data_IF_169599883991
#
_entry.id   IF_169599883991
#
_cell.length_a   1.000
_cell.length_b   1.000
_cell.length_c   1.000
_cell.angle_alpha   90.00
_cell.angle_beta   90.00
_cell.angle_gamma   90.00
#
_symmetry.space_group_name_H-M   'P 1'
#
loop_
_entity.id
_entity.type
_entity.pdbx_description
1 polymer ?
#
# COMPACT_ATOMS: atom_id res chain seq x y z
N UNK A 1 8.97 37.94 8.69
CA UNK A 1 8.55 36.78 9.81
C UNK A 1 7.85 35.90 9.45
N UNK A 2 8.15 34.23 9.48
CA UNK A 2 7.18 33.40 9.77
C UNK A 2 6.65 33.50 11.02
N UNK A 3 5.16 33.36 10.66
CA UNK A 3 4.47 33.84 12.30
C UNK A 3 4.43 32.47 12.96
N UNK A 4 4.79 32.69 14.18
CA UNK A 4 4.33 31.49 14.89
C UNK A 4 3.33 30.05 14.70
N UNK A 5 2.59 30.69 14.41
CA UNK A 5 1.33 29.69 13.92
C UNK A 5 1.47 28.85 12.87
N UNK A 6 1.95 29.24 12.01
CA UNK A 6 2.86 28.49 10.72
C UNK A 6 3.94 27.86 10.73
N UNK A 7 4.63 28.16 11.88
CA UNK A 7 5.71 27.00 12.16
C UNK A 7 5.44 25.85 12.48
N UNK A 8 4.44 25.91 13.91
CA UNK A 8 4.38 24.41 14.45
C UNK A 8 3.32 23.75 13.26
N UNK A 9 2.59 24.60 12.77
CA UNK A 9 1.93 23.49 11.20
C UNK A 9 2.71 23.29 10.64
N UNK A 10 3.82 23.82 9.87
CA UNK A 10 4.90 23.22 9.35
C UNK A 10 5.88 21.85 9.91
N UNK A 11 6.00 22.30 11.23
CA UNK A 11 6.51 20.88 11.80
C UNK A 11 5.80 19.97 11.99
N UNK A 12 4.71 19.71 11.95
CA UNK A 12 3.24 18.75 11.91
C UNK A 12 3.32 18.15 10.78
N UNK A 13 3.14 18.47 9.88
CA UNK A 13 3.50 18.49 8.37
C UNK A 13 5.14 17.76 7.82
N UNK A 14 5.86 18.41 8.48
CA UNK A 14 7.29 17.65 8.34
C UNK A 14 7.13 16.37 9.40
N UNK A 15 6.59 16.38 10.49
CA UNK A 15 6.54 15.09 11.65
C UNK A 15 6.04 13.88 10.63
N UNK A 16 4.25 14.29 10.16
CA UNK A 16 4.00 13.11 9.31
C UNK A 16 4.76 12.54 8.06
N UNK A 17 5.37 13.38 7.54
CA UNK A 17 6.13 12.72 6.72
C UNK A 17 7.12 12.22 7.15
N UNK A 18 7.64 12.86 7.71
CA UNK A 18 8.93 11.71 7.97
C UNK A 18 8.52 10.56 8.75
N UNK A 19 7.29 10.38 9.07
CA UNK A 19 6.59 9.15 10.30
C UNK A 19 6.46 7.84 8.97
N UNK A 20 5.65 8.45 7.57
CA UNK A 20 5.84 7.29 6.77
C UNK A 20 7.18 7.50 5.78
N UNK A 21 7.96 8.22 5.99
CA UNK A 21 9.18 7.63 5.33
C UNK A 21 9.52 7.02 6.21
N UNK A 22 9.67 7.11 7.59
CA UNK A 22 10.46 6.06 8.56
C UNK A 22 9.70 4.36 8.18
N UNK A 23 8.05 4.41 8.61
CA UNK A 23 7.57 3.43 8.64
C UNK A 23 7.53 2.53 7.09
N UNK A 24 7.38 3.32 5.92
CA UNK A 24 7.36 2.40 4.39
C UNK A 24 8.94 2.70 3.99
N UNK A 25 9.66 3.55 3.82
CA UNK A 25 11.18 3.40 3.17
C UNK A 25 12.07 2.42 4.48
N UNK A 26 12.21 3.45 5.19
CA UNK A 26 13.44 2.51 5.95
C UNK A 26 12.99 1.11 6.46
N UNK A 27 11.51 0.82 6.35
CA UNK A 27 11.10 -0.81 7.00
C UNK A 27 11.91 -1.35 5.47
N UNK A 28 11.20 -0.85 4.59
CA UNK A 28 11.48 -1.54 3.45
C UNK A 28 13.00 -2.19 3.04
N UNK A 29 13.62 -0.64 3.28
CA UNK A 29 14.98 -0.73 3.24
C UNK A 29 15.80 -1.94 3.69
N UNK A 30 15.62 -1.68 5.18
CA UNK A 30 15.89 -2.83 6.38
C UNK A 30 15.67 -4.03 5.71
N UNK A 31 14.17 -4.37 5.26
CA UNK A 31 13.71 -5.92 4.91
C UNK A 31 15.14 -6.00 3.30
N UNK A 32 14.53 -5.61 2.59
CA UNK A 32 16.14 -5.80 1.25
C UNK A 32 17.39 -5.95 1.47
N UNK A 33 17.69 -5.03 2.77
CA UNK A 33 19.15 -5.04 3.42
C UNK A 33 19.06 -6.98 3.49
N UNK A 34 17.96 -7.42 4.18
CA UNK A 34 18.21 -8.50 4.73
C UNK A 34 18.08 -9.62 4.18
N UNK A 35 18.16 -9.41 2.61
CA UNK A 35 17.80 -10.47 1.51
C UNK A 35 18.52 -11.88 1.62
N UNK A 36 18.40 -13.05 1.12
CA UNK A 36 19.04 -13.67 0.97
C UNK A 36 19.78 -13.77 -0.36
N UNK A 37 20.82 -13.64 -0.83
CA UNK A 37 21.87 -13.82 -1.93
C UNK A 37 21.11 -14.42 -3.18
N UNK A 38 20.33 -15.99 -2.82
CA UNK A 38 19.19 -16.45 -3.58
C UNK A 38 18.08 -15.77 -4.36
N UNK A 39 17.55 -14.36 -3.83
CA UNK A 39 16.66 -14.06 -4.08
C UNK A 39 16.87 -13.12 -5.11
N UNK A 40 16.40 -12.97 -6.31
CA UNK A 40 16.72 -12.24 -7.41
C UNK A 40 16.06 -10.81 -7.06
N UNK A 41 14.56 -10.47 -6.59
CA UNK A 41 13.95 -9.59 -6.10
C UNK A 41 12.82 -9.61 -5.50
N UNK A 42 12.31 -8.50 -4.66
CA UNK A 42 11.38 -8.38 -3.68
C UNK A 42 10.21 -7.52 -4.92
N UNK A 43 8.88 -8.16 -4.76
CA UNK A 43 7.47 -7.64 -5.32
C UNK A 43 6.59 -7.20 -4.20
N UNK A 44 6.39 -5.86 -4.01
CA UNK A 44 5.49 -5.81 -3.06
C UNK A 44 4.21 -5.90 -3.39
N UNK A 45 3.10 -5.95 -2.60
CA UNK A 45 1.56 -6.83 -2.79
C UNK A 45 0.77 -5.35 -3.10
N UNK A 46 1.49 -3.69 -2.87
CA UNK A 46 0.64 -2.65 -3.82
C UNK A 46 1.17 -2.84 -4.82
N UNK A 47 2.48 -3.00 -5.64
CA UNK A 47 2.77 -3.27 -7.15
C UNK A 47 1.98 -3.96 -7.94
N UNK A 48 1.25 -4.94 -7.25
CA UNK A 48 1.09 -6.01 -7.94
C UNK A 48 -0.48 -5.76 -8.06
N UNK A 49 -0.70 -5.00 -7.21
CA UNK A 49 -2.52 -3.85 -7.43
C UNK A 49 -3.08 -2.81 -8.36
N UNK A 50 -1.58 -2.21 -8.68
CA UNK A 50 -1.39 -1.16 -9.80
C UNK A 50 -0.86 -1.07 -10.92
N UNK A 51 -0.85 -0.24 -12.08
CA UNK A 51 -0.17 0.10 -12.94
C UNK A 51 1.72 0.10 -12.90
N UNK A 52 2.18 -1.36 -13.59
CA UNK A 52 3.39 -1.51 -13.49
C UNK A 52 3.91 -0.13 -14.16
N UNK A 53 4.03 0.82 -15.01
CA UNK A 53 4.74 2.29 -15.06
C UNK A 53 4.72 3.10 -14.55
N UNK A 54 4.08 2.88 -13.14
CA UNK A 54 4.19 3.75 -12.16
C UNK A 54 5.07 3.19 -11.02
N UNK A 55 5.04 2.21 -10.87
CA UNK A 55 6.16 1.62 -10.18
C UNK A 55 7.85 1.72 -10.62
N UNK A 56 7.79 1.89 -12.48
CA UNK A 56 9.10 2.26 -12.92
C UNK A 56 9.49 3.78 -12.69
N UNK A 57 8.29 4.86 -12.98
CA UNK A 57 8.36 5.71 -12.65
C UNK A 57 8.89 6.34 -11.17
N UNK A 58 8.28 5.95 -10.53
CA UNK A 58 8.55 5.84 -8.87
C UNK A 58 10.18 5.68 -8.65
N UNK A 59 11.00 4.66 -9.43
CA UNK A 59 12.19 4.41 -9.39
C UNK A 59 12.85 5.55 -10.38
N UNK A 60 12.62 5.90 -11.56
CA UNK A 60 13.43 6.46 -12.05
C UNK A 60 12.72 7.85 -11.73
N UNK A 61 11.71 8.70 -11.16
CA UNK A 61 11.51 9.98 -10.73
C UNK A 61 11.01 10.04 -8.58
N UNK A 62 12.11 9.11 -8.07
CA UNK A 62 11.60 9.31 -6.65
C UNK A 62 11.80 10.10 -5.92
N UNK A 63 12.39 11.78 -6.34
CA UNK A 63 11.95 13.11 -5.95
C UNK A 63 10.02 13.19 -6.19
N UNK A 64 9.58 13.07 -7.83
CA UNK A 64 8.39 13.64 -8.40
C UNK A 64 7.68 12.22 -7.07
N UNK A 65 8.18 11.13 -6.85
CA UNK A 65 7.15 10.15 -6.15
C UNK A 65 6.88 10.68 -4.72
N UNK A 66 8.30 11.25 -4.00
CA UNK A 66 7.92 12.21 -2.71
C UNK A 66 7.14 12.93 -2.48
N UNK A 67 6.89 13.35 -3.58
CA UNK A 67 5.60 14.81 -3.30
C UNK A 67 4.50 14.05 -3.64
N UNK A 68 3.86 13.01 -3.55
CA UNK A 68 2.94 12.10 -3.09
C UNK A 68 1.72 12.02 -1.82
N UNK A 69 3.60 12.56 -0.64
CA UNK A 69 3.21 12.37 0.83
C UNK A 69 2.75 13.90 1.20
N UNK A 70 2.97 14.86 0.50
CA UNK A 70 2.72 16.30 0.63
C UNK A 70 0.98 16.70 -0.22
N UNK A 71 0.49 15.36 -0.49
CA UNK A 71 -1.18 15.54 -0.89
C UNK A 71 -2.13 15.06 0.57
N UNK A 72 -2.78 16.67 0.83
CA UNK A 72 -3.69 16.39 1.97
C UNK A 72 -4.67 15.21 1.98
N UNK A 73 -4.55 14.36 1.04
CA UNK A 73 -5.50 13.44 1.02
C UNK A 73 -4.98 11.73 1.73
N UNK A 74 -3.57 11.59 1.29
CA UNK A 74 -2.52 11.01 1.75
C UNK A 74 -2.37 11.11 3.00
N UNK A 75 -2.37 12.59 3.64
CA UNK A 75 -1.59 13.09 5.37
C UNK A 75 -2.75 12.91 5.68
N UNK A 76 -4.43 13.15 5.37
CA UNK A 76 -5.40 12.47 6.52
C UNK A 76 -5.32 11.07 6.46
N UNK A 77 -4.75 10.17 5.51
CA UNK A 77 -4.71 8.77 5.01
C UNK A 77 -3.85 8.37 6.94
N UNK A 78 -2.44 8.62 6.79
CA UNK A 78 -1.71 8.63 7.06
C UNK A 78 -2.49 8.59 8.82
N UNK A 79 -2.95 10.00 9.22
CA UNK A 79 -3.81 10.34 10.30
C UNK A 79 -4.62 9.18 10.89
N UNK A 80 -5.42 8.55 10.15
CA UNK A 80 -5.95 7.41 9.99
C UNK A 80 -5.42 6.64 10.58
N UNK A 81 -4.24 5.94 9.91
CA UNK A 81 -3.55 4.70 10.13
C UNK A 81 -3.11 4.96 11.39
N UNK A 82 -2.46 5.85 11.67
CA UNK A 82 -1.70 6.56 13.28
C UNK A 82 -2.47 5.80 14.32
N UNK A 83 -3.60 6.45 14.28
CA UNK A 83 -5.07 7.04 15.03
C UNK A 83 -5.27 4.90 15.61
N UNK A 84 -5.68 4.54 14.35
CA UNK A 84 -5.64 2.79 14.36
C UNK A 84 -4.73 1.97 15.41
N UNK A 85 -3.54 1.85 14.86
CA UNK A 85 -2.51 1.53 15.11
C UNK A 85 -2.17 1.90 16.56
N UNK A 86 -2.62 3.14 16.97
CA UNK A 86 -2.40 3.52 18.84
C UNK A 86 -3.79 3.05 19.42
N UNK A 87 -4.76 2.38 18.55
CA UNK A 87 -6.07 2.05 19.41
C UNK A 87 -5.50 0.65 20.01
N UNK A 88 -5.82 -0.01 20.48
CA UNK A 88 -5.61 -1.11 21.55
C UNK A 88 -5.55 -2.41 21.19
N UNK A 89 -5.41 -2.79 20.10
CA UNK A 89 -5.14 -3.77 19.39
C UNK A 89 -3.52 -4.40 19.79
N UNK A 90 -2.82 -4.32 19.90
CA UNK A 90 -1.38 -4.54 20.28
C UNK A 90 -0.74 -4.64 18.95
N UNK A 91 -1.22 -4.34 17.67
CA UNK A 91 -0.67 -4.22 16.46
C UNK A 91 0.97 -3.67 16.12
N UNK A 92 1.55 -3.76 16.05
CA UNK A 92 3.03 -3.58 15.13
C UNK A 92 3.19 -3.72 14.79
N UNK A 93 3.15 -2.82 13.09
CA UNK A 93 3.19 -3.02 11.72
C UNK A 93 4.47 -3.67 11.41
N UNK A 94 4.78 -5.20 10.59
CA UNK A 94 4.82 -5.74 10.80
C UNK A 94 5.22 -6.63 8.85
N UNK A 95 6.22 -6.28 8.00
CA UNK A 95 6.68 -7.25 7.11
C UNK A 95 6.06 -8.37 6.87
N UNK A 96 5.83 -8.91 6.40
CA UNK A 96 4.89 -10.36 6.07
C UNK A 96 5.74 -10.79 4.45
N UNK A 97 6.46 -11.73 4.52
CA UNK A 97 7.04 -12.69 3.03
C UNK A 97 6.41 -13.69 2.87
N UNK A 98 6.57 -13.98 1.63
CA UNK A 98 6.46 -15.33 1.01
C UNK A 98 7.29 -15.47 -0.02
N UNK A 99 8.54 -16.54 0.27
CA UNK A 99 9.58 -16.99 -1.43
C UNK A 99 8.49 -17.59 -2.17
N UNK A 100 9.16 -17.25 -3.91
CA UNK A 100 7.91 -17.81 -4.72
C UNK A 100 9.33 -18.03 -5.42
N UNK A 101 9.16 -19.45 -5.86
CA UNK A 101 9.68 -19.86 -6.88
C UNK A 101 8.99 -19.68 -8.32
N UNK A 102 9.77 -18.91 -9.74
CA UNK A 102 9.15 -18.70 -10.69
C UNK A 102 10.08 -19.14 -11.56
N UNK A 103 9.79 -19.33 -13.25
CA UNK A 103 10.74 -20.21 -13.89
C UNK A 103 11.86 -20.32 -13.68
N UNK A 104 11.99 -18.83 -14.27
CA UNK A 104 13.77 -18.51 -14.15
C UNK A 104 14.54 -17.70 -13.07
N UNK A 105 13.36 -17.26 -11.72
CA UNK A 105 13.85 -16.09 -10.74
C UNK A 105 13.27 -16.86 -9.61
N UNK A 106 13.68 -16.23 -8.29
CA UNK A 106 13.28 -17.05 -6.89
C UNK A 106 12.97 -15.22 -6.79
N UNK A 107 11.57 -14.99 -6.26
CA UNK A 107 11.38 -13.97 -5.41
C UNK A 107 10.65 -13.88 -4.18
N UNK A 108 10.79 -12.70 -3.60
CA UNK A 108 10.02 -12.75 -2.54
C UNK A 108 9.07 -11.59 -2.53
N UNK A 109 7.44 -11.93 -2.36
CA UNK A 109 6.64 -11.08 -2.42
C UNK A 109 6.20 -10.99 -1.08
N UNK A 110 6.33 -9.50 -0.45
CA UNK A 110 6.14 -8.69 0.64
C UNK A 110 5.48 -7.88 0.55
N UNK A 111 4.78 -7.53 1.82
CA UNK A 111 3.56 -6.50 2.28
C UNK A 111 3.14 -6.25 3.65
N UNK A 112 3.21 -5.23 3.86
CA UNK A 112 2.99 -4.52 5.29
C UNK A 112 1.41 -4.52 5.68
N UNK A 113 0.96 -5.38 6.03
CA UNK A 113 -0.79 -4.91 6.18
C UNK A 113 -1.17 -3.81 7.39
N UNK A 114 -2.23 -3.75 7.38
CA UNK A 114 -2.31 -2.33 8.28
C UNK A 114 -2.71 -3.13 9.26
N UNK A 115 -3.58 -4.26 9.64
CA UNK A 115 -3.41 -5.28 10.91
C UNK A 115 -3.66 -6.50 10.71
N UNK A 116 -3.51 -7.28 11.22
CA UNK A 116 -3.24 -8.62 11.48
C UNK A 116 -3.62 -9.58 12.74
N UNK A 117 -4.74 -10.03 12.98
CA UNK A 117 -5.16 -11.01 14.11
C UNK A 117 -5.11 -12.52 13.72
N UNK A 118 -4.29 -13.16 14.05
CA UNK A 118 -3.75 -14.87 13.88
C UNK A 118 -5.07 -15.54 14.87
N UNK A 119 -5.84 -14.68 15.82
CA UNK A 119 -6.04 -15.54 16.55
C UNK A 119 -7.75 -15.00 16.03
N UNK A 120 -7.97 -14.13 15.32
CA UNK A 120 -9.19 -14.42 14.37
C UNK A 120 -8.89 -14.77 13.46
N UNK A 121 -7.65 -15.13 12.44
CA UNK A 121 -7.71 -15.43 11.34
C UNK A 121 -7.98 -14.13 10.35
N UNK A 122 -7.70 -13.42 10.43
CA UNK A 122 -8.11 -11.78 9.82
C UNK A 122 -7.12 -10.80 9.46
N UNK A 123 -7.18 -10.32 8.19
CA UNK A 123 -6.27 -9.30 7.58
C UNK A 123 -7.46 -7.89 7.77
N UNK A 124 -6.76 -6.95 7.95
CA UNK A 124 -7.81 -5.45 7.83
C UNK A 124 -6.67 -4.79 7.46
N UNK A 125 -7.62 -3.70 6.62
CA UNK A 125 -6.50 -2.41 5.12
C UNK A 125 -7.31 -1.33 5.85
N UNK A 126 -6.72 -0.32 6.28
CA UNK A 126 -7.47 0.99 6.31
C UNK A 126 -7.52 1.56 5.48
N UNK A 127 -8.68 2.67 5.17
CA UNK A 127 -8.55 3.43 4.07
C UNK A 127 -9.42 4.87 4.12
N UNK A 128 -8.63 5.76 3.96
CA UNK A 128 -9.23 7.11 3.93
C UNK A 128 -9.69 7.23 2.50
N UNK A 129 -11.24 7.77 2.17
CA UNK A 129 -11.59 8.30 0.88
C UNK A 129 -12.29 9.40 0.97
N UNK A 130 -12.41 10.16 0.07
CA UNK A 130 -13.23 11.14 0.29
C UNK A 130 -14.67 10.57 -0.02
N UNK A 131 -15.01 9.54 -0.65
CA UNK A 131 -16.48 8.68 -0.77
C UNK A 131 -16.22 7.44 -0.84
N UNK A 132 -17.25 6.87 -0.60
CA UNK A 132 -17.57 5.45 -0.09
C UNK A 132 -18.70 5.31 -1.00
N UNK A 133 -18.35 4.40 -1.87
CA UNK A 133 -19.51 3.40 -2.78
C UNK A 133 -20.51 2.27 -2.36
N UNK A 134 -21.37 2.07 -2.87
CA UNK A 134 -21.66 0.62 -2.13
C UNK A 134 -20.82 -0.97 -1.94
N UNK A 135 -19.95 -0.56 -2.71
CA UNK A 135 -18.98 -1.58 -2.90
C UNK A 135 -17.48 -1.19 -2.28
N UNK A 136 -16.50 -2.18 -2.00
CA UNK A 136 -15.15 -1.84 -1.80
C UNK A 136 -14.54 -2.10 -3.52
N UNK A 137 -13.58 -0.61 -3.54
CA UNK A 137 -12.86 -0.43 -4.66
C UNK A 137 -12.21 -1.88 -4.94
N UNK A 138 -11.94 -2.11 -6.13
CA UNK A 138 -11.51 -3.53 -6.49
C UNK A 138 -9.90 -3.95 -6.38
N UNK A 139 -9.43 -2.49 -6.51
CA UNK A 139 -7.41 -2.91 -6.21
C UNK A 139 -7.08 -3.14 -4.28
N UNK A 140 -8.63 -2.55 -3.90
CA UNK A 140 -8.38 -2.60 -2.38
C UNK A 140 -8.87 -4.07 -2.04
N UNK A 141 -9.81 -4.77 -2.96
CA UNK A 141 -9.89 -5.72 -2.56
C UNK A 141 -8.99 -6.87 -2.85
N UNK A 142 -8.35 -6.53 -4.20
CA UNK A 142 -7.14 -7.38 -4.63
C UNK A 142 -5.89 -7.15 -3.25
N UNK A 143 -5.87 -6.16 -2.76
CA UNK A 143 -4.90 -6.00 -1.75
C UNK A 143 -5.02 -6.68 -0.67
N UNK A 144 -5.99 -6.64 0.16
CA UNK A 144 -7.10 -7.94 1.33
C UNK A 144 -6.50 -8.73 0.44
N UNK A 145 -7.00 -9.64 -0.55
CA UNK A 145 -6.76 -11.18 -0.88
C UNK A 145 -5.54 -11.61 -0.58
N UNK A 146 -4.79 -10.64 -1.49
CA UNK A 146 -3.15 -10.83 -1.47
C UNK A 146 -2.72 -10.63 -0.33
N UNK A 147 -3.00 -10.03 0.75
CA UNK A 147 -2.40 -10.08 2.20
C UNK A 147 -3.10 -11.05 2.83
N UNK A 148 -4.08 -11.64 2.53
CA UNK A 148 -4.94 -13.15 3.26
C UNK A 148 -3.83 -14.07 2.90
N UNK A 149 -3.73 -14.08 1.56
CA UNK A 149 -2.66 -15.20 1.51
C UNK A 149 -1.33 -14.95 2.11
N UNK A 150 -0.73 -13.64 1.67
CA UNK A 150 0.36 -13.57 2.60
C UNK A 150 0.69 -14.31 3.99
N UNK A 151 -0.38 -13.49 4.87
CA UNK A 151 -0.34 -13.91 6.03
C UNK A 151 -1.42 -15.13 6.50
N UNK A 152 -1.24 -16.26 5.66
CA UNK A 152 -1.84 -17.40 5.87
C UNK A 152 -3.51 -17.36 7.05
N UNK A 153 -4.06 -16.18 6.45
CA UNK A 153 -5.14 -15.75 7.25
C UNK A 153 -6.77 -16.30 5.95
N UNK A 154 -7.96 -16.48 6.89
CA UNK A 154 -9.18 -17.02 6.27
C UNK A 154 -9.93 -15.63 5.79
N UNK A 155 -10.20 -14.84 6.44
CA UNK A 155 -10.51 -13.79 6.87
C UNK A 155 -9.96 -12.48 6.20
N UNK A 156 -10.49 -10.91 5.67
CA UNK A 156 -9.98 -9.85 5.28
C UNK A 156 -11.57 -8.82 5.39
N UNK A 157 -10.65 -7.67 5.97
CA UNK A 157 -12.37 -6.15 5.72
C UNK A 157 -11.08 -4.94 5.32
N UNK A 158 -11.86 -4.31 4.98
CA UNK A 158 -10.99 -2.76 4.39
C UNK A 158 -12.16 -2.06 5.37
N UNK A 159 -11.58 -1.46 6.02
CA UNK A 159 -12.06 0.05 7.16
C UNK A 159 -11.90 1.14 6.30
N UNK A 160 -13.34 1.70 5.43
CA UNK A 160 -13.13 2.94 5.07
C UNK A 160 -14.09 3.75 5.78
N UNK A 161 -12.59 5.23 6.11
CA UNK A 161 -12.93 6.16 6.96
C UNK A 161 -13.29 7.69 5.70
N UNK A 162 -14.44 8.14 6.02
CA UNK A 162 -14.78 9.38 5.25
C UNK A 162 -14.72 10.40 6.15
N UNK A 163 -14.90 11.58 5.79
CA UNK A 163 -15.77 12.45 6.34
C UNK A 163 -17.73 12.21 6.81
N UNK A 164 -17.80 11.70 6.22
CA UNK A 164 -19.23 11.64 6.17
C UNK A 164 -19.38 10.24 7.22
N UNK A 165 -18.89 8.95 7.22
CA UNK A 165 -18.97 7.78 7.46
C UNK A 165 -18.10 6.51 7.65
N UNK A 166 -17.85 5.95 8.69
CA UNK A 166 -17.02 4.98 8.76
C UNK A 166 -17.88 3.95 8.63
N UNK A 167 -16.94 2.73 7.74
CA UNK A 167 -17.88 1.45 6.70
C UNK A 167 -17.16 0.40 6.66
N UNK A 168 -16.92 -0.86 7.47
CA UNK A 168 -16.08 -1.99 7.25
C UNK A 168 -17.07 -3.05 5.98
N UNK A 169 -16.32 -3.56 5.35
CA UNK A 169 -16.18 -4.53 4.34
C UNK A 169 -15.55 -5.98 4.52
N UNK A 170 -16.45 -6.79 4.47
CA UNK A 170 -15.93 -7.98 4.56
C UNK A 170 -15.13 -8.57 3.09
N UNK A 171 -13.97 -9.06 2.42
CA UNK A 171 -13.46 -9.21 1.34
C UNK A 171 -13.27 -11.16 1.27
N UNK A 172 -14.29 -11.54 0.51
CA UNK A 172 -14.26 -13.09 0.25
C UNK A 172 -13.05 -13.16 -1.11
N UNK A 173 -13.03 -12.42 -1.71
CA UNK A 173 -11.98 -12.96 -2.37
C UNK A 173 -10.42 -13.36 -2.04
N UNK A 174 -10.38 -14.78 -2.56
CA UNK A 174 -9.04 -15.47 -2.81
C UNK A 174 -8.38 -15.28 -3.86
N UNK A 175 -6.94 -15.65 -3.10
CA UNK A 175 -5.98 -15.45 -3.70
C UNK A 175 -4.82 -16.58 -3.65
N UNK A 176 -4.05 -17.74 -4.53
CA UNK A 176 -3.71 -18.53 -4.38
C UNK A 176 -2.20 -18.33 -5.40
N UNK A 177 -1.20 -19.28 -4.76
CA UNK A 177 0.56 -18.53 -5.51
C UNK A 177 0.30 -18.80 -6.56
N UNK A 178 -0.41 -19.40 -7.36
CA UNK A 178 -0.64 -19.45 -8.71
C UNK A 178 -1.43 -18.28 -9.62
N UNK A 179 -2.62 -17.46 -9.01
CA UNK A 179 -2.72 -16.38 -9.23
C UNK A 179 -1.71 -15.21 -8.41
N UNK A 180 -1.15 -15.54 -7.48
CA UNK A 180 0.07 -14.42 -7.45
C UNK A 180 1.48 -14.24 -8.73
N UNK A 181 1.72 -15.65 -8.76
CA UNK A 181 2.71 -15.42 -10.03
C UNK A 181 2.17 -15.32 -11.50
N UNK A 182 0.73 -15.54 -11.63
CA UNK A 182 0.47 -14.99 -12.92
C UNK A 182 0.27 -13.23 -12.56
N UNK A 183 0.15 -12.46 -11.46
CA UNK A 183 0.22 -10.91 -11.31
C UNK A 183 0.81 -10.76 -11.50
N UNK A 184 2.16 -11.42 -10.90
CA UNK A 184 3.35 -10.99 -11.08
C UNK A 184 4.26 -11.13 -12.63
N UNK A 185 3.91 -12.04 -13.43
CA UNK A 185 4.26 -12.21 -14.62
C UNK A 185 3.22 -11.37 -15.64
N UNK A 186 2.18 -10.60 -15.52
CA UNK A 186 1.11 -10.24 -16.47
C UNK A 186 0.86 -8.56 -15.36
N UNK A 187 2.06 -8.07 -15.68
CA UNK A 187 2.16 -6.77 -15.46
C UNK A 187 1.11 -6.06 -16.72
N UNK A 188 0.22 -5.19 -15.87
CA UNK A 188 -0.62 -3.93 -16.53
C UNK A 188 -0.19 -2.48 -16.70
N UNK A 189 -0.68 -1.97 -17.79
CA UNK A 189 -0.24 -0.68 -18.16
C UNK A 189 -1.50 0.16 -18.54
N UNK A 190 -2.48 0.63 -17.96
CA UNK A 190 -2.43 0.81 -16.93
C UNK A 190 -3.45 -0.55 -15.97
N UNK A 191 -2.96 -0.88 -14.79
CA UNK A 191 -4.35 -2.30 -14.64
C UNK A 191 -5.64 -1.76 -14.21
N UNK A 192 -5.63 -0.75 -13.95
CA UNK A 192 -7.16 -0.40 -13.85
C UNK A 192 -7.51 0.76 -15.19
N UNK A 193 -7.87 0.81 -16.11
CA UNK A 193 -8.11 1.61 -17.32
C UNK A 193 -8.98 2.79 -16.64
N UNK A 194 -10.28 2.72 -16.09
CA UNK A 194 -10.69 3.78 -15.68
C UNK A 194 -10.40 4.93 -14.81
N UNK A 195 -9.44 4.93 -14.07
CA UNK A 195 -9.42 5.69 -12.73
C UNK A 195 -7.71 5.99 -12.43
N UNK A 196 -6.88 4.96 -12.67
CA UNK A 196 -4.96 4.85 -12.55
C UNK A 196 -4.50 6.10 -13.19
N UNK A 197 -4.46 6.26 -14.49
CA UNK A 197 -4.12 7.72 -15.17
C UNK A 197 -4.47 9.06 -15.06
N UNK A 198 -5.78 9.25 -14.77
CA UNK A 198 -6.69 10.11 -14.17
C UNK A 198 -6.05 10.74 -12.78
N UNK A 199 -5.27 10.11 -12.10
CA UNK A 199 -4.96 10.27 -10.74
C UNK A 199 -3.22 10.13 -10.71
N UNK A 200 -2.59 9.60 -11.40
CA UNK A 200 -1.55 9.28 -11.44
C UNK A 200 -0.33 10.57 -11.57
N UNK A 201 0.58 11.09 -10.88
CA UNK A 201 0.99 11.75 -10.40
C UNK A 201 2.20 11.85 -11.80
N UNK A 202 2.90 10.93 -12.36
CA UNK A 202 3.61 10.88 -13.41
C UNK A 202 2.35 11.02 -14.89
N UNK A 203 1.50 11.27 -15.10
CA UNK A 203 0.81 11.24 -15.93
C UNK A 203 1.29 12.27 -17.22
N UNK A 204 1.79 12.87 -16.78
CA UNK A 204 2.43 14.47 -17.98
C UNK A 204 3.99 13.69 -18.61
N UNK A 205 4.06 11.93 -17.82
CA UNK A 205 5.30 12.00 -18.24
C UNK A 205 4.92 10.49 -19.06
N UNK A 206 4.48 9.99 -19.02
CA UNK A 206 3.42 8.59 -19.64
C UNK A 206 2.71 8.75 -20.24
N UNK A 207 3.31 7.71 -21.67
CA UNK A 207 2.78 7.55 -22.94
C UNK A 207 0.80 6.98 -22.55
N UNK A 208 0.82 6.63 -21.76
CA UNK A 208 -0.61 6.30 -21.25
C UNK A 208 -1.53 7.31 -20.39
N UNK A 209 -0.93 8.59 -20.19
CA UNK A 209 -1.44 9.91 -19.67
C UNK A 209 -2.26 10.72 -20.31
N UNK A 210 -2.26 9.99 -21.64
CA UNK A 210 -3.45 11.24 -22.21
C UNK A 210 -4.88 10.59 -21.84
#
# INVERSE_FOLDING_TARGET
>A
MVDAVTFLFRNFLLWLHNNMAKKYDEARARFEKNLPDDVDRVVWVHELCQCSEKKRFEIDFPELAETVRFKPAVMLGELVHIACERWGLEYTPSIYSKRIKLKDETVIVAGMPDYVSKALSTVVDFKYTANIGSEPLQHHRLQVALYKWLCNVENGEIWYFTHDAFKAFPVFDTVDEEQVKWLIASEKTPRWKDWECKYCEFRQLCRHGA
#
